data_IF_728168157960
#
_entry.id   IF_728168157960
#
_cell.length_a   1.000
_cell.length_b   1.000
_cell.length_c   1.000
_cell.angle_alpha   90.00
_cell.angle_beta   90.00
_cell.angle_gamma   90.00
#
_symmetry.space_group_name_H-M   'P 1'
#
loop_
_entity.id
_entity.type
_entity.pdbx_description
1 polymer ?
#
# COMPACT_ATOMS: atom_id res chain seq x y z
N UNK A 1 -1.97 11.72 -3.13
CA UNK A 1 -0.91 11.05 -3.90
C UNK A 1 -0.86 9.92 -5.56
N UNK A 2 -0.75 10.10 -6.46
CA UNK A 2 -0.76 9.28 -7.62
C UNK A 2 0.40 7.91 -7.12
N UNK A 3 -0.38 6.75 -6.93
CA UNK A 3 0.90 5.43 -6.32
C UNK A 3 1.33 4.81 -7.67
N UNK A 4 0.23 4.29 -9.11
CA UNK A 4 0.26 4.04 -10.06
C UNK A 4 -0.28 4.79 -11.34
N UNK A 5 0.58 5.48 -11.95
CA UNK A 5 0.18 6.36 -13.19
C UNK A 5 -0.59 5.57 -13.97
N UNK A 6 0.02 4.73 -14.59
CA UNK A 6 -0.52 3.45 -15.54
C UNK A 6 -1.99 3.01 -15.48
N UNK A 7 -2.63 2.84 -14.27
CA UNK A 7 -3.49 2.77 -14.02
C UNK A 7 -4.59 3.94 -12.92
N UNK A 8 -3.97 5.46 -12.92
CA UNK A 8 -4.94 5.97 -11.61
C UNK A 8 -4.75 5.75 -10.38
N UNK A 9 -4.14 4.94 -9.77
CA UNK A 9 -4.05 4.52 -8.37
C UNK A 9 -3.83 5.33 -8.09
N UNK A 10 -4.18 5.99 -6.65
CA UNK A 10 -3.59 6.55 -5.98
C UNK A 10 -3.50 6.14 -4.76
N UNK A 11 -3.20 6.71 -3.30
CA UNK A 11 -2.62 6.35 -2.13
C UNK A 11 -3.92 5.81 -1.01
N UNK A 12 -4.67 6.84 -1.55
CA UNK A 12 -6.14 6.59 -0.93
C UNK A 12 -6.93 4.94 -1.72
N UNK A 13 -6.85 5.32 -3.15
CA UNK A 13 -7.09 3.74 -3.46
C UNK A 13 -5.99 2.77 -2.16
N UNK A 14 -5.30 2.89 -2.30
CA UNK A 14 -3.90 1.51 -1.61
C UNK A 14 -4.70 1.55 -0.07
N UNK A 15 -5.04 2.62 0.78
CA UNK A 15 -5.23 2.47 2.21
C UNK A 15 -6.54 1.86 2.09
N UNK A 16 -7.60 2.28 1.45
CA UNK A 16 -8.48 2.07 1.39
C UNK A 16 -8.82 0.32 1.10
N UNK A 17 -7.95 -0.17 0.13
CA UNK A 17 -8.51 -1.61 0.20
C UNK A 17 -7.31 -2.21 1.24
N UNK A 18 -6.45 -1.37 1.71
CA UNK A 18 -6.00 -2.13 3.32
C UNK A 18 -6.84 -2.59 4.24
N UNK A 19 -7.80 -0.81 4.44
CA UNK A 19 -8.65 -0.81 5.92
C UNK A 19 -9.56 -1.14 5.85
N UNK A 20 -10.19 -1.99 4.88
CA UNK A 20 -11.29 -3.05 3.87
C UNK A 20 -11.04 -4.34 4.11
N UNK A 21 -9.59 -4.64 4.68
CA UNK A 21 -9.22 -5.59 4.24
C UNK A 21 -8.93 -6.82 3.53
N UNK A 22 -8.97 -6.36 2.30
CA UNK A 22 -8.97 -6.65 1.02
C UNK A 22 -7.81 -6.92 0.46
N UNK A 23 -6.68 -5.99 1.07
CA UNK A 23 -4.93 -6.26 0.43
C UNK A 23 -4.18 -5.95 2.33
N UNK A 24 -3.41 -7.49 2.32
CA UNK A 24 -2.70 -7.43 3.28
C UNK A 24 -1.42 -7.70 3.04
N UNK A 25 -1.18 -7.84 1.76
CA UNK A 25 0.45 -8.23 0.73
C UNK A 25 0.08 -7.51 -0.15
N UNK A 26 1.59 -7.43 -0.88
CA UNK A 26 2.01 -7.13 -1.89
C UNK A 26 0.92 -7.97 -3.27
N UNK A 27 0.93 -9.01 -3.12
CA UNK A 27 0.25 -9.80 -4.15
C UNK A 27 -1.58 -9.45 -3.84
N UNK A 28 -2.11 -9.60 -2.66
CA UNK A 28 -3.29 -8.65 -2.80
C UNK A 28 -3.66 -7.58 -3.27
N UNK A 29 -2.63 -6.52 -2.88
CA UNK A 29 -2.83 -5.39 -3.14
C UNK A 29 -2.99 -5.65 -5.30
N UNK A 30 -1.71 -6.23 -5.51
CA UNK A 30 -1.72 -6.52 -7.25
C UNK A 30 -3.39 -6.95 -7.68
N UNK A 31 -3.75 -7.96 -6.65
CA UNK A 31 -5.17 -8.46 -7.31
C UNK A 31 -6.09 -7.73 -7.26
N UNK A 32 -6.09 -7.02 -6.26
CA UNK A 32 -7.18 -5.82 -5.85
C UNK A 32 -7.27 -4.36 -6.86
N UNK A 33 -6.17 -3.75 -7.02
CA UNK A 33 -6.03 -2.61 -7.43
C UNK A 33 -4.92 -2.66 -8.57
N UNK A 34 -4.86 -3.87 -9.56
CA UNK A 34 -3.78 -3.78 -10.61
C UNK A 34 -2.25 -2.97 -10.12
N UNK A 35 -1.73 -2.64 -9.36
CA UNK A 35 -0.38 -1.98 -8.63
C UNK A 35 0.62 -3.35 -9.61
N UNK A 36 1.88 -2.37 -9.72
CA UNK A 36 2.70 -3.13 -10.61
C UNK A 36 2.41 -4.38 -11.46
N UNK A 37 1.55 -4.56 -12.20
CA UNK A 37 0.63 -5.00 -12.94
C UNK A 37 1.39 -4.99 -14.32
N UNK A 38 2.00 -3.50 -14.74
CA UNK A 38 2.08 -3.04 -16.16
C UNK A 38 4.01 -2.57 -16.00
N UNK A 39 4.16 -1.74 -16.26
CA UNK A 39 5.66 -0.92 -15.65
C UNK A 39 6.17 -1.75 -14.49
N UNK A 40 5.66 -1.77 -13.37
CA UNK A 40 6.29 -1.95 -12.27
C UNK A 40 6.82 -0.78 -11.39
N UNK A 41 6.92 0.42 -12.13
CA UNK A 41 7.73 1.78 -11.50
C UNK A 41 7.02 1.73 -9.67
N UNK A 42 5.63 1.91 -9.65
CA UNK A 42 4.99 1.97 -8.41
C UNK A 42 5.16 1.04 -7.27
N UNK A 43 5.91 0.11 -7.49
CA UNK A 43 6.25 -1.29 -6.81
C UNK A 43 6.93 -1.59 -5.75
N UNK A 44 7.59 -0.52 -5.19
CA UNK A 44 8.58 0.07 -4.38
C UNK A 44 7.74 1.16 -3.13
N UNK A 45 7.39 2.04 -3.48
CA UNK A 45 5.91 2.62 -3.28
C UNK A 45 4.93 2.10 -2.66
N UNK A 46 4.06 1.24 -3.15
CA UNK A 46 3.10 0.87 -2.87
C UNK A 46 3.81 -0.47 -1.50
N UNK A 47 4.53 -0.72 -1.76
CA UNK A 47 5.06 -1.94 -0.69
C UNK A 47 5.47 -1.11 0.52
N UNK A 48 5.81 0.43 0.55
CA UNK A 48 6.52 1.06 1.26
C UNK A 48 4.30 1.41 2.09
N UNK A 49 4.30 1.67 1.40
CA UNK A 49 2.54 1.96 1.97
C UNK A 49 2.37 0.98 2.67
N UNK A 50 1.88 0.00 2.10
CA UNK A 50 1.59 -1.68 2.66
C UNK A 50 1.97 -1.52 4.15
N UNK A 51 3.36 -1.45 3.88
CA UNK A 51 4.10 -1.49 4.95
C UNK A 51 3.78 -0.87 6.84
N UNK A 52 3.34 0.83 5.72
CA UNK A 52 3.45 1.83 6.55
C UNK A 52 2.06 1.63 7.89
N UNK A 53 0.71 0.72 6.51
CA UNK A 53 -0.63 0.65 7.15
C UNK A 53 -0.54 -0.87 7.89
N UNK A 54 -0.04 -1.73 7.20
CA UNK A 54 -0.46 -3.33 7.96
C UNK A 54 0.61 -3.56 8.88
N UNK A 55 1.73 -3.00 9.29
CA UNK A 55 2.94 -2.83 10.59
C UNK A 55 1.86 -1.91 11.56
N UNK A 56 2.29 -2.47 13.28
CA UNK A 56 1.69 -2.21 14.14
C UNK A 56 2.45 -0.59 14.14
N UNK A 57 2.20 0.64 14.41
CA UNK A 57 3.18 1.26 14.62
C UNK A 57 3.79 1.47 16.23
N UNK A 58 5.00 1.22 16.28
CA UNK A 58 5.33 0.90 17.39
C UNK A 58 5.70 2.17 17.80
N UNK A 59 4.82 2.81 18.91
CA UNK A 59 4.88 4.14 19.11
C UNK A 59 6.07 3.95 20.28
N UNK A 60 6.76 4.59 20.25
CA UNK A 60 8.11 4.59 21.04
C UNK A 60 7.85 5.44 21.97
N UNK A 61 6.64 4.93 22.93
CA UNK A 61 6.43 5.31 24.32
C UNK A 61 7.51 5.93 24.90
N UNK A 62 8.38 6.95 25.39
CA UNK A 62 9.28 7.07 26.47
C UNK A 62 9.20 6.57 27.55
N UNK A 63 10.29 5.51 27.93
CA UNK A 63 10.33 4.95 29.46
C UNK A 63 11.63 5.75 30.07
N UNK A 64 11.01 7.03 30.67
CA UNK A 64 12.22 8.01 31.32
C UNK A 64 10.95 8.32 32.30
#
# INVERSE_FOLDING_TARGET
MYVCVCRGITDSDVKQAIQEGKARCMRSLKVELGIAGDCGRCGQTARQLLEQWVAPKVAFTNVA
#
